data_IF_444699831345
#
_entry.id   IF_444699831345
#
_cell.length_a   1.000
_cell.length_b   1.000
_cell.length_c   1.000
_cell.angle_alpha   90.00
_cell.angle_beta   90.00
_cell.angle_gamma   90.00
#
_symmetry.space_group_name_H-M   'P 1'
#
loop_
_entity.id
_entity.type
_entity.pdbx_description
1 polymer ?
#
# COMPACT_ATOMS: atom_id res chain seq x y z
N UNK A 1 19.33 -3.31 -28.04
CA UNK A 1 18.29 -4.12 -27.32
C UNK A 1 16.93 -3.77 -28.22
N UNK A 2 16.36 -4.75 -28.67
CA UNK A 2 15.12 -4.92 -29.40
C UNK A 2 13.87 -4.69 -28.54
N UNK A 3 13.05 -4.42 -29.32
CA UNK A 3 11.45 -3.86 -28.68
C UNK A 3 11.20 -5.09 -28.40
N UNK A 4 11.11 -6.45 -28.54
CA UNK A 4 10.95 -7.68 -28.39
C UNK A 4 11.14 -8.20 -27.18
N UNK A 5 12.65 -8.03 -26.93
CA UNK A 5 13.39 -8.06 -25.40
C UNK A 5 13.09 -7.33 -24.27
N UNK A 6 12.91 -5.87 -24.75
CA UNK A 6 12.43 -5.03 -24.02
C UNK A 6 10.95 -5.81 -23.76
N UNK A 7 10.07 -5.88 -24.40
CA UNK A 7 8.77 -6.56 -23.65
C UNK A 7 8.81 -7.90 -23.13
N UNK A 8 9.83 -8.64 -23.35
CA UNK A 8 9.53 -9.89 -22.75
C UNK A 8 10.16 -9.49 -21.24
N UNK A 9 11.23 -8.72 -21.37
CA UNK A 9 11.70 -8.03 -19.77
C UNK A 9 10.71 -6.96 -18.93
N UNK A 10 9.76 -6.35 -19.69
CA UNK A 10 8.56 -5.83 -19.10
C UNK A 10 7.57 -7.00 -18.60
N UNK A 11 7.30 -7.97 -19.34
CA UNK A 11 6.21 -9.12 -18.99
C UNK A 11 6.62 -10.13 -18.11
N UNK A 12 8.14 -10.44 -17.90
CA UNK A 12 8.80 -10.77 -16.68
C UNK A 12 8.46 -10.41 -15.43
N UNK A 13 9.05 -8.85 -15.37
CA UNK A 13 8.58 -8.10 -14.08
C UNK A 13 6.99 -7.66 -13.65
N UNK A 14 6.21 -8.03 -14.82
CA UNK A 14 5.03 -7.92 -14.72
C UNK A 14 4.20 -9.28 -13.77
N UNK A 15 4.45 -10.22 -14.33
CA UNK A 15 4.29 -11.88 -14.05
C UNK A 15 4.91 -11.61 -12.73
N UNK A 16 5.85 -11.62 -11.95
CA UNK A 16 6.22 -11.32 -10.74
C UNK A 16 5.79 -10.62 -9.83
N UNK A 17 5.01 -9.29 -10.32
CA UNK A 17 4.66 -8.29 -9.15
C UNK A 17 3.59 -9.06 -9.07
N UNK A 18 2.80 -9.68 -10.10
CA UNK A 18 1.80 -10.46 -10.06
C UNK A 18 1.50 -11.61 -8.85
N UNK A 19 2.84 -12.38 -9.00
CA UNK A 19 3.09 -13.53 -8.05
C UNK A 19 2.35 -13.14 -6.81
N UNK A 20 3.90 -12.02 -6.47
CA UNK A 20 3.28 -11.22 -5.16
C UNK A 20 2.67 -11.05 -4.44
N UNK A 21 1.19 -10.30 -5.30
CA UNK A 21 0.16 -10.02 -5.16
C UNK A 21 -0.24 -11.11 -4.45
N UNK A 22 -0.48 -12.41 -4.99
CA UNK A 22 -1.13 -13.75 -4.33
C UNK A 22 -0.79 -14.01 -2.98
N UNK A 23 -0.69 -12.95 -1.97
CA UNK A 23 -0.89 -13.40 -0.81
C UNK A 23 -1.91 -13.38 -0.02
N UNK A 24 -1.73 -14.07 1.47
CA UNK A 24 -2.96 -14.18 2.20
C UNK A 24 -3.36 -12.89 2.77
N UNK A 25 -4.22 -12.85 2.43
CA UNK A 25 -5.16 -10.95 2.92
C UNK A 25 -5.52 -10.79 4.82
N UNK A 26 -5.26 -11.32 5.47
CA UNK A 26 -5.67 -12.11 6.64
C UNK A 26 -4.20 -11.10 7.33
N UNK A 27 -2.87 -11.00 6.88
CA UNK A 27 -1.98 -11.01 7.36
C UNK A 27 -1.63 -9.15 6.99
N UNK A 28 -1.82 -8.42 7.74
CA UNK A 28 -1.33 -6.94 6.95
C UNK A 28 -0.23 -6.24 6.77
N UNK A 29 0.68 -6.59 7.88
CA UNK A 29 1.85 -6.71 7.69
C UNK A 29 3.11 -7.51 5.95
N UNK A 30 2.39 -8.44 5.79
CA UNK A 30 2.69 -8.88 4.41
C UNK A 30 1.94 -8.05 3.44
N UNK A 31 0.54 -7.92 3.49
CA UNK A 31 0.34 -6.76 2.68
C UNK A 31 0.93 -5.48 2.27
N UNK A 32 1.09 -5.17 3.35
CA UNK A 32 2.53 -3.48 3.44
C UNK A 32 3.37 -4.04 2.41
N UNK A 33 4.24 -5.25 2.81
CA UNK A 33 5.20 -5.89 2.54
C UNK A 33 5.25 -5.77 0.98
N UNK A 34 4.28 -6.24 0.54
CA UNK A 34 4.11 -6.93 -1.14
C UNK A 34 3.57 -5.57 -1.68
N UNK A 35 3.47 -4.20 -1.08
CA UNK A 35 3.02 -3.11 -1.61
C UNK A 35 4.29 -2.37 -2.04
N UNK A 36 5.16 -2.52 -0.88
CA UNK A 36 6.19 -1.63 -0.54
C UNK A 36 7.04 -2.17 -1.54
N UNK A 37 7.17 -3.86 -1.93
CA UNK A 37 8.20 -4.25 -2.97
C UNK A 37 7.75 -3.99 -4.38
N UNK A 38 6.25 -4.09 -5.07
CA UNK A 38 6.17 -3.47 -5.73
C UNK A 38 5.86 -2.54 -6.42
N UNK A 39 6.13 -1.58 -5.74
CA UNK A 39 6.37 0.14 -5.81
C UNK A 39 7.74 0.47 -6.37
N UNK A 40 9.26 -0.68 -6.18
CA UNK A 40 10.11 -0.43 -7.35
C UNK A 40 10.06 -1.31 -8.26
N UNK A 41 9.07 -2.14 -8.65
CA UNK A 41 8.63 -2.69 -9.73
C UNK A 41 8.15 -1.89 -10.66
N UNK A 42 7.56 -1.21 -10.37
CA UNK A 42 6.54 0.18 -11.00
C UNK A 42 7.30 1.32 -11.39
N UNK A 43 8.85 1.62 -10.89
CA UNK A 43 9.72 2.43 -11.18
C UNK A 43 10.25 1.95 -12.22
N UNK A 44 10.47 0.44 -11.96
CA UNK A 44 11.53 -0.05 -13.21
C UNK A 44 10.64 -0.17 -14.69
N UNK A 45 8.96 -0.82 -14.59
CA UNK A 45 8.38 -0.70 -15.41
C UNK A 45 7.82 0.59 -16.32
N UNK A 46 8.07 1.92 -15.36
CA UNK A 46 7.68 2.96 -16.14
C UNK A 46 8.86 3.05 -16.82
N UNK A 47 10.35 3.03 -16.28
CA UNK A 47 11.74 3.01 -17.15
C UNK A 47 11.66 2.22 -18.87
N UNK A 48 11.09 1.41 -18.37
CA UNK A 48 10.67 -0.12 -19.61
C UNK A 48 10.41 0.41 -20.51
N UNK A 49 8.88 1.38 -20.23
CA UNK A 49 7.72 1.75 -20.78
C UNK A 49 8.55 3.07 -21.53
N UNK A 50 9.16 4.18 -21.45
CA UNK A 50 10.11 4.31 -22.11
C UNK A 50 10.82 4.43 -22.99
N UNK A 51 11.14 3.35 -22.57
CA UNK A 51 12.54 2.77 -23.19
C UNK A 51 11.56 1.93 -24.87
N UNK A 52 10.39 1.68 -24.17
CA UNK A 52 9.91 0.74 -25.17
C UNK A 52 9.19 1.66 -26.25
N UNK A 53 8.97 2.92 -25.66
CA UNK A 53 8.34 4.07 -26.78
C UNK A 53 9.49 4.83 -27.63
N UNK A 54 10.25 4.56 -27.11
CA UNK A 54 11.43 5.04 -27.76
C UNK A 54 12.34 3.85 -28.93
N UNK A 55 11.72 3.21 -28.59
CA UNK A 55 12.11 1.57 -29.95
C UNK A 55 11.21 1.10 -30.89
N UNK A 56 11.59 1.37 -32.09
CA UNK A 56 10.76 1.02 -33.15
C UNK A 56 10.46 -0.35 -33.43
N UNK A 57 9.27 -0.69 -33.37
CA UNK A 57 7.71 -1.91 -32.97
C UNK A 57 8.49 -2.22 -34.28
N UNK A 58 8.33 -4.17 -34.28
CA UNK A 58 8.19 -4.57 -35.80
C UNK A 58 6.86 -4.76 -36.35
N UNK A 59 6.11 -4.34 -35.29
CA UNK A 59 4.75 -4.80 -35.21
C UNK A 59 4.26 -5.93 -35.41
N UNK A 60 4.91 -7.25 -35.09
CA UNK A 60 4.83 -8.61 -35.71
C UNK A 60 2.85 -8.93 -34.54
N UNK A 61 2.86 -10.33 -35.10
CA UNK A 61 1.63 -10.96 -34.22
C UNK A 61 2.38 -11.14 -32.42
N UNK A 62 3.54 -12.02 -32.52
CA UNK A 62 4.18 -11.95 -31.00
C UNK A 62 4.44 -10.91 -30.32
N UNK A 63 4.50 -9.34 -30.20
CA UNK A 63 4.57 -8.43 -30.15
C UNK A 63 3.32 -7.43 -29.47
N UNK A 64 1.59 -8.16 -30.90
CA UNK A 64 0.44 -7.58 -29.96
C UNK A 64 0.61 -8.49 -29.13
N UNK A 65 0.64 -10.08 -29.48
CA UNK A 65 0.06 -10.52 -28.32
C UNK A 65 0.53 -10.54 -27.04
N UNK A 66 2.39 -10.28 -26.80
CA UNK A 66 2.56 -9.95 -25.64
C UNK A 66 1.80 -8.58 -25.08
N UNK A 67 1.73 -7.50 -26.07
CA UNK A 67 1.44 -6.16 -25.43
C UNK A 67 -0.33 -6.70 -24.92
N UNK A 68 -0.71 -7.55 -25.19
CA UNK A 68 -2.21 -7.80 -24.65
C UNK A 68 -2.77 -8.69 -23.50
N UNK A 69 -1.16 -9.75 -23.48
CA UNK A 69 -0.53 -10.24 -22.16
C UNK A 69 -0.68 -9.49 -20.92
N UNK A 70 0.35 -8.34 -21.67
CA UNK A 70 0.97 -7.20 -20.54
C UNK A 70 -0.45 -6.75 -19.99
N UNK A 71 -1.17 -6.03 -20.73
CA UNK A 71 -2.76 -5.73 -20.29
C UNK A 71 -3.41 -6.12 -19.61
N UNK A 72 -3.41 -7.36 -20.05
CA UNK A 72 -4.29 -8.34 -18.91
C UNK A 72 -3.86 -9.39 -17.35
N UNK A 73 -2.01 -9.05 -17.05
CA UNK A 73 -1.75 -8.64 -16.22
C UNK A 73 -1.70 -7.82 -15.23
N UNK A 74 -1.45 -6.41 -15.94
CA UNK A 74 -1.56 -5.21 -15.81
C UNK A 74 -3.31 -4.78 -14.53
N UNK A 75 -4.10 -5.53 -15.39
CA UNK A 75 -5.87 -5.51 -15.10
C UNK A 75 -5.69 -6.28 -13.56
N UNK A 76 -5.20 -7.37 -13.73
CA UNK A 76 -5.31 -7.89 -12.12
C UNK A 76 -4.04 -7.47 -11.60
N UNK A 77 -3.36 -7.22 -11.74
CA UNK A 77 -2.31 -6.75 -10.93
C UNK A 77 -2.62 -5.28 -10.30
N UNK A 78 -3.85 -4.31 -10.74
CA UNK A 78 -4.16 -3.64 -10.17
C UNK A 78 -5.42 -3.53 -9.10
N UNK A 79 -6.26 -4.69 -9.47
CA UNK A 79 -6.95 -5.51 -9.08
C UNK A 79 -6.79 -6.11 -8.03
N UNK A 80 -5.87 -6.79 -7.51
CA UNK A 80 -5.25 -7.57 -6.52
C UNK A 80 -4.81 -6.54 -5.59
N UNK A 81 -4.01 -4.79 -6.54
CA UNK A 81 -3.34 -3.92 -5.19
C UNK A 81 -4.10 -3.27 -4.78
N UNK A 82 -5.37 -3.43 -5.35
CA UNK A 82 -6.65 -2.33 -4.57
C UNK A 82 -6.91 -2.85 -3.27
N UNK A 83 -7.18 -4.18 -3.59
CA UNK A 83 -8.05 -5.13 -2.78
C UNK A 83 -7.04 -5.57 -1.12
N UNK A 84 -5.44 -5.39 -1.63
CA UNK A 84 -4.31 -4.85 -0.67
C UNK A 84 -4.77 -3.56 0.65
N UNK A 85 -5.14 -3.00 -0.55
CA UNK A 85 -4.88 -1.39 -0.34
C UNK A 85 -6.35 -1.18 0.63
N UNK A 86 -7.38 -1.94 0.74
CA UNK A 86 -8.43 -1.78 1.07
C UNK A 86 -8.28 -2.16 2.65
N UNK A 87 -7.54 -3.42 2.83
CA UNK A 87 -7.75 -4.15 3.94
C UNK A 87 -6.38 -3.54 4.58
N UNK A 88 -5.28 -2.57 4.40
CA UNK A 88 -4.41 -2.29 5.11
C UNK A 88 -5.24 -0.65 5.69
N UNK A 89 -6.68 0.05 4.70
CA UNK A 89 -6.90 0.91 5.23
C UNK A 89 -8.28 0.19 6.24
N UNK A 90 -8.58 -0.69 6.30
CA UNK A 90 -9.51 -1.43 7.29
C UNK A 90 -8.43 -1.27 8.39
N UNK A 91 -7.78 -1.66 8.30
CA UNK A 91 -6.69 -1.92 9.64
C UNK A 91 -6.57 -0.65 10.73
N UNK A 92 -6.07 0.09 9.50
CA UNK A 92 -5.76 1.62 10.19
C UNK A 92 -6.98 2.17 10.48
N UNK A 93 -8.03 2.13 9.96
CA UNK A 93 -9.28 2.91 10.59
C UNK A 93 -9.48 1.74 12.06
N UNK A 94 -9.74 0.93 12.57
CA UNK A 94 -9.65 0.02 13.33
C UNK A 94 -8.27 0.86 14.52
N UNK A 95 -7.28 0.98 13.87
CA UNK A 95 -6.59 1.26 14.70
C UNK A 95 -6.62 2.96 15.76
N UNK A 96 -6.99 3.62 14.74
CA UNK A 96 -7.40 4.80 14.67
C UNK A 96 -8.28 4.80 16.04
N UNK A 97 -9.56 4.13 15.75
CA UNK A 97 -10.45 4.09 16.96
C UNK A 97 -10.08 3.32 17.85
N UNK A 98 -9.45 2.57 18.02
CA UNK A 98 -8.93 2.05 19.30
C UNK A 98 -7.93 3.08 20.21
N UNK A 99 -7.24 3.47 19.69
CA UNK A 99 -6.31 4.94 20.01
C UNK A 99 -7.89 5.68 20.66
N UNK A 100 -8.15 6.19 19.77
CA UNK A 100 -9.67 7.19 20.11
C UNK A 100 -10.15 6.87 21.54
N UNK A 101 -10.79 5.58 21.35
CA UNK A 101 -11.16 4.93 22.70
C UNK A 101 -9.85 5.08 23.94
N UNK A 102 -9.22 4.48 23.99
CA UNK A 102 -8.07 4.75 24.93
C UNK A 102 -7.48 6.68 25.12
N UNK A 103 -7.97 7.11 24.39
CA UNK A 103 -7.93 8.42 24.93
C UNK A 103 -8.63 8.73 25.68
N UNK A 104 -9.92 8.42 25.58
CA UNK A 104 -11.06 9.02 26.07
C UNK A 104 -11.26 8.08 27.18
N UNK A 105 -10.87 6.75 27.28
CA UNK A 105 -10.89 6.11 28.85
C UNK A 105 -9.74 6.86 29.83
N UNK A 106 -8.55 7.27 29.11
CA UNK A 106 -7.62 7.91 29.73
C UNK A 106 -7.83 9.36 30.38
N UNK A 107 -8.96 10.02 29.93
CA UNK A 107 -9.28 11.64 29.96
C UNK A 107 -10.58 11.25 31.18
N UNK A 108 -11.23 10.11 31.02
CA UNK A 108 -12.30 9.43 32.19
C UNK A 108 -11.56 9.31 33.26
N UNK A 109 -10.16 8.57 33.34
CA UNK A 109 -9.54 8.31 34.31
C UNK A 109 -9.42 9.10 35.53
N UNK A 110 -8.49 10.52 34.44
CA UNK A 110 -7.82 12.17 34.90
C UNK A 110 -8.78 11.90 35.58
N UNK A 111 -10.05 12.34 35.17
CA UNK A 111 -11.38 13.05 35.44
C UNK A 111 -11.71 12.45 37.20
N UNK A 112 -12.18 11.23 37.30
CA UNK A 112 -12.14 10.53 38.37
C UNK A 112 -11.09 10.78 39.42
N UNK A 113 -9.45 10.97 39.31
CA UNK A 113 -8.34 10.72 39.81
C UNK A 113 -8.16 12.30 40.83
N UNK A 114 -9.25 13.48 39.38
CA UNK A 114 -9.11 14.98 40.05
C UNK A 114 -10.39 14.96 41.23
N UNK A 115 -11.30 14.29 40.72
CA UNK A 115 -12.80 14.18 41.54
C UNK A 115 -12.02 13.35 42.99
N UNK A 116 -11.65 12.74 42.83
CA UNK A 116 -11.47 12.25 44.18
C UNK A 116 -10.24 12.90 45.41
N UNK A 117 -9.52 14.01 44.32
CA UNK A 117 -7.93 14.72 45.40
C UNK A 117 -9.09 15.96 45.81
N UNK A 118 -10.26 15.98 45.61
CA UNK A 118 -10.69 17.76 45.69
C UNK A 118 -10.29 19.01 45.29
N UNK A 119 -11.05 20.31 45.69
CA UNK A 119 -10.50 20.88 45.60
C UNK A 119 -9.18 21.63 46.61
N UNK A 120 -7.85 21.58 46.27
CA UNK A 120 -6.75 21.93 47.06
C UNK A 120 -7.17 23.36 47.17
N UNK A 121 -7.72 23.66 47.89
CA UNK A 121 -7.42 24.90 48.55
C UNK A 121 -6.38 25.72 48.80
N UNK A 122 -5.63 26.26 47.67
CA UNK A 122 -4.00 27.05 48.55
C UNK A 122 -4.90 28.46 49.77
N UNK A 123 -5.21 28.33 50.33
CA UNK A 123 -4.94 29.65 51.37
C UNK A 123 -3.68 30.53 50.59
N UNK A 124 -4.32 31.84 50.36
CA UNK A 124 -3.04 32.30 49.78
C UNK A 124 -3.06 33.19 51.35
N UNK A 125 -2.11 33.33 52.03
CA UNK A 125 -1.42 33.81 52.79
C UNK A 125 -1.79 35.53 52.73
N UNK A 126 -3.06 36.35 53.18
CA UNK A 126 -3.02 37.68 52.51
C UNK A 126 -2.15 38.13 53.77
N UNK A 127 -1.14 39.21 52.70
CA UNK A 127 -0.27 39.76 53.33
C UNK A 127 -0.17 41.23 52.71
#
# INVERSE_FOLDING_TARGET
MTYLVLLEEKMKILSEALAETEVDRTDVEECIRVIGKNERRFEALKALQVKLSLTMSGETAVERKMESEALTILKKLSENTMKLQERIMKERNSSVQSMNDFSNLKKISKSYVKAEQGPVFVDKDFR
#
